data_IF_756954326851
#
_entry.id   IF_756954326851
#
_cell.length_a   1.000
_cell.length_b   1.000
_cell.length_c   1.000
_cell.angle_alpha   90.00
_cell.angle_beta   90.00
_cell.angle_gamma   90.00
#
_symmetry.space_group_name_H-M   'P 1'
#
loop_
_entity.id
_entity.type
_entity.pdbx_description
1 polymer ?
#
# COMPACT_ATOMS: atom_id res chain seq x y z
N UNK A 1 3.98 -9.61 19.67
CA UNK A 1 3.94 -8.41 19.96
C UNK A 1 2.94 -7.52 18.27
N UNK A 2 1.77 -7.13 19.42
CA UNK A 2 0.39 -6.44 18.84
C UNK A 2 1.28 -5.20 18.04
N UNK A 3 1.61 -5.02 16.74
CA UNK A 3 1.96 -4.06 16.24
C UNK A 3 0.80 -2.88 16.05
N UNK A 4 1.27 -1.69 15.76
CA UNK A 4 0.39 -0.18 15.69
C UNK A 4 -0.96 -0.69 14.74
N UNK A 5 -2.43 -0.51 15.38
CA UNK A 5 -3.53 -0.62 14.21
C UNK A 5 -3.06 0.38 12.79
N UNK A 6 -4.27 -0.23 11.77
CA UNK A 6 -4.00 -0.07 10.48
C UNK A 6 -4.64 1.54 10.61
N UNK A 7 -5.36 1.54 11.69
CA UNK A 7 -6.19 3.15 11.63
C UNK A 7 -4.83 4.32 11.75
N UNK A 8 -3.97 3.45 13.11
CA UNK A 8 -2.83 4.52 13.05
C UNK A 8 -2.10 4.72 12.25
N UNK A 9 -1.67 3.47 11.20
CA UNK A 9 -0.88 3.39 10.37
C UNK A 9 -1.05 4.66 9.10
N UNK A 10 -2.86 4.37 8.97
CA UNK A 10 -3.65 5.55 7.99
C UNK A 10 -3.08 7.56 8.37
N UNK A 11 -3.27 7.09 9.91
CA UNK A 11 -3.04 8.56 10.33
C UNK A 11 -1.86 9.02 10.73
N UNK A 12 -0.87 8.55 10.67
CA UNK A 12 0.78 8.59 10.80
C UNK A 12 0.99 8.76 9.16
N UNK A 13 0.54 8.01 8.07
CA UNK A 13 0.61 8.43 6.41
C UNK A 13 0.01 9.34 5.68
N UNK A 14 -1.04 10.30 6.90
CA UNK A 14 -1.44 11.09 6.58
C UNK A 14 -1.02 12.37 6.83
N UNK A 15 -0.17 12.45 8.21
CA UNK A 15 0.24 13.45 8.69
C UNK A 15 1.73 13.29 8.00
N UNK A 16 2.35 12.63 7.67
CA UNK A 16 3.69 12.42 7.08
C UNK A 16 3.50 13.24 5.31
N UNK A 17 2.38 13.03 4.43
CA UNK A 17 1.76 13.17 3.72
C UNK A 17 1.94 14.79 3.61
N UNK A 18 1.05 15.10 4.83
CA UNK A 18 0.81 16.68 4.63
C UNK A 18 2.21 17.11 4.89
N UNK A 19 2.97 17.03 5.99
CA UNK A 19 4.28 17.27 6.54
C UNK A 19 5.56 17.65 5.19
N UNK A 20 5.17 16.39 3.90
CA UNK A 20 5.72 16.62 3.09
C UNK A 20 5.09 17.47 1.40
N UNK A 21 4.03 18.21 2.01
CA UNK A 21 3.91 19.34 1.23
C UNK A 21 2.83 18.50 0.30
N UNK A 22 2.31 17.49 0.55
CA UNK A 22 1.11 16.06 -0.45
C UNK A 22 -0.18 16.73 -0.05
N UNK A 23 -1.24 17.41 -1.32
CA UNK A 23 -2.38 17.77 -1.29
C UNK A 23 -3.30 16.57 -0.75
N UNK A 24 -2.85 15.00 -1.10
CA UNK A 24 -3.68 13.58 -0.82
C UNK A 24 -2.30 12.65 -0.53
N UNK A 25 -3.39 12.10 0.58
CA UNK A 25 -2.45 10.81 0.99
C UNK A 25 -2.66 9.80 0.28
N UNK A 26 -2.31 9.05 -0.56
CA UNK A 26 -1.83 7.85 -1.60
C UNK A 26 -1.65 6.32 -0.65
N UNK A 27 -1.93 5.75 -1.64
CA UNK A 27 -1.12 4.14 -0.97
C UNK A 27 0.48 3.88 -0.62
N UNK A 28 0.90 4.81 -1.57
CA UNK A 28 2.47 4.52 -1.18
C UNK A 28 3.20 5.25 0.08
N UNK A 29 2.22 5.78 0.85
CA UNK A 29 2.29 6.82 1.76
C UNK A 29 2.16 5.63 2.78
N UNK A 30 0.81 5.05 2.85
CA UNK A 30 0.42 3.90 3.45
C UNK A 30 1.83 2.70 3.75
N UNK A 31 1.85 2.51 2.23
CA UNK A 31 2.93 1.44 2.31
C UNK A 31 4.06 1.71 2.81
N UNK A 32 4.83 3.14 3.20
CA UNK A 32 5.82 3.77 3.63
C UNK A 32 5.61 3.34 5.14
N UNK A 33 4.59 3.81 5.58
CA UNK A 33 4.18 3.62 7.06
C UNK A 33 4.30 2.20 7.50
N UNK A 34 4.14 1.30 6.71
CA UNK A 34 4.15 -0.21 6.41
C UNK A 34 5.24 -0.53 7.10
N UNK A 35 6.32 -0.18 6.12
CA UNK A 35 7.42 -0.69 5.79
C UNK A 35 8.40 -0.39 6.74
N UNK A 36 8.21 0.87 7.86
CA UNK A 36 8.54 1.37 8.87
C UNK A 36 8.02 0.49 9.94
N UNK A 37 6.84 0.27 10.03
CA UNK A 37 6.43 -0.06 11.55
C UNK A 37 6.15 -2.12 11.40
N UNK A 38 6.29 -2.63 10.24
CA UNK A 38 5.90 -3.35 10.23
C UNK A 38 6.89 -4.47 9.03
N UNK A 39 8.56 -4.13 9.07
CA UNK A 39 9.34 -4.37 8.22
C UNK A 39 9.32 -5.86 8.30
N UNK A 40 8.78 -7.02 8.35
CA UNK A 40 8.75 -8.15 8.50
C UNK A 40 7.93 -8.94 7.59
N UNK A 41 6.72 -8.23 8.25
CA UNK A 41 5.52 -8.14 7.23
C UNK A 41 5.58 -7.31 5.47
N UNK A 42 5.99 -6.34 6.10
CA UNK A 42 6.12 -5.58 4.33
C UNK A 42 7.24 -6.22 3.37
N UNK A 43 8.14 -6.70 3.86
CA UNK A 43 8.96 -8.11 3.06
C UNK A 43 8.43 -8.89 3.06
N UNK A 44 8.14 -10.22 3.40
CA UNK A 44 7.54 -10.93 3.22
C UNK A 44 6.14 -10.85 2.31
N UNK A 45 5.41 -9.91 1.95
CA UNK A 45 4.03 -8.95 0.96
C UNK A 45 5.26 -8.61 -0.25
N UNK A 46 6.80 -8.40 -0.43
CA UNK A 46 7.24 -7.65 -1.34
C UNK A 46 8.01 -9.12 -2.23
N UNK A 47 8.47 -10.14 -0.89
CA UNK A 47 8.89 -11.35 -1.81
C UNK A 47 7.30 -12.59 -2.09
N UNK A 48 6.46 -11.98 -2.13
CA UNK A 48 5.31 -12.65 -2.58
C UNK A 48 5.41 -12.30 -4.42
N UNK A 49 5.75 -11.29 -4.61
CA UNK A 49 5.37 -10.47 -5.81
C UNK A 49 7.05 -10.86 -6.33
N UNK A 50 8.07 -11.72 -5.77
CA UNK A 50 9.22 -11.74 -6.03
C UNK A 50 10.00 -10.57 -6.66
N UNK A 51 9.57 -9.27 -5.86
CA UNK A 51 10.54 -7.91 -6.39
C UNK A 51 12.06 -7.60 -5.41
N UNK A 52 12.87 -7.33 -5.83
CA UNK A 52 13.42 -6.83 -4.91
C UNK A 52 13.16 -5.65 -4.23
N UNK A 53 13.51 -5.89 -2.37
CA UNK A 53 13.25 -5.12 -1.85
C UNK A 53 13.93 -3.71 -1.65
N UNK A 54 14.87 -3.57 -2.11
CA UNK A 54 15.84 -2.46 -1.87
C UNK A 54 15.37 -1.61 -3.35
N UNK A 55 15.37 -2.22 -4.25
CA UNK A 55 14.80 -1.62 -5.47
C UNK A 55 13.73 -0.77 -5.31
N UNK A 56 12.50 -1.62 -4.58
CA UNK A 56 11.07 -0.84 -4.39
C UNK A 56 11.06 0.00 -3.27
N UNK A 57 11.83 0.17 -2.53
CA UNK A 57 11.60 1.00 -1.95
C UNK A 57 12.53 2.35 -2.09
N UNK A 58 13.62 1.96 -3.04
CA UNK A 58 14.08 3.52 -3.99
C UNK A 58 12.88 4.05 -4.41
N UNK A 59 12.33 3.28 -5.25
CA UNK A 59 11.16 3.56 -6.09
C UNK A 59 9.71 4.51 -5.13
N UNK A 60 9.45 3.59 -3.69
CA UNK A 60 8.74 4.42 -3.05
C UNK A 60 9.31 6.12 -2.76
N UNK A 61 10.35 5.95 -2.14
CA UNK A 61 11.43 7.34 -1.94
C UNK A 61 11.39 8.22 -3.35
N UNK A 62 11.29 7.85 -4.55
CA UNK A 62 10.89 8.80 -5.45
C UNK A 62 9.92 9.05 -6.20
N UNK A 63 8.75 8.89 -5.61
CA UNK A 63 7.58 8.90 -5.37
C UNK A 63 6.72 10.00 -4.54
N UNK A 64 7.48 9.81 -3.02
CA UNK A 64 7.27 10.27 -2.11
C UNK A 64 8.05 11.81 -1.43
N UNK A 65 8.82 11.86 -2.57
CA UNK A 65 10.03 12.76 -2.65
C UNK A 65 9.00 14.36 -1.93
N UNK A 66 9.48 15.43 -1.11
CA UNK A 66 8.95 15.98 -0.27
C UNK A 66 9.27 17.17 -1.87
N UNK A 67 7.67 17.47 -1.80
CA UNK A 67 7.40 18.77 -3.09
C UNK A 67 7.67 20.37 -2.43
N UNK A 68 8.33 21.12 -3.27
CA UNK A 68 8.29 22.21 -3.25
C UNK A 68 6.96 23.67 -3.26
N UNK A 69 6.13 22.38 -4.26
CA UNK A 69 4.85 23.73 -4.51
C UNK A 69 3.76 22.70 -4.22
N UNK A 70 2.21 23.09 -3.68
CA UNK A 70 1.66 22.47 -3.17
C UNK A 70 0.20 22.06 -3.72
N UNK A 71 0.92 21.75 -5.50
CA UNK A 71 0.60 21.22 -6.38
C UNK A 71 0.10 19.44 -6.30
N UNK A 72 -1.23 18.89 -6.59
CA UNK A 72 -1.47 18.15 -6.66
C UNK A 72 -1.07 16.94 -8.11
N UNK A 73 -0.26 16.01 -8.31
CA UNK A 73 0.06 15.42 -9.67
C UNK A 73 -1.62 14.69 -10.05
N UNK A 74 -1.80 14.55 -10.79
CA UNK A 74 -2.87 13.68 -11.50
C UNK A 74 -2.71 12.72 -11.18
N UNK A 75 -1.56 11.51 -10.93
CA UNK A 75 -1.26 10.22 -10.00
C UNK A 75 -1.62 10.25 -8.50
N UNK A 76 -1.54 11.45 -7.85
CA UNK A 76 -1.81 11.92 -6.78
C UNK A 76 -3.59 11.15 -6.24
N UNK A 77 -4.21 12.09 -6.88
CA UNK A 77 -5.68 11.56 -7.08
C UNK A 77 -5.49 9.58 -7.49
N UNK A 78 -5.09 9.57 -7.84
CA UNK A 78 -5.66 7.94 -8.55
C UNK A 78 -4.60 7.20 -7.24
N UNK A 79 -3.41 7.52 -6.66
CA UNK A 79 -2.88 7.20 -5.55
C UNK A 79 -3.73 6.65 -4.27
N UNK A 80 -4.81 8.28 -3.72
CA UNK A 80 -5.45 8.73 -2.77
C UNK A 80 -6.94 7.69 -3.20
N UNK A 81 -7.34 7.49 -4.53
CA UNK A 81 -8.47 6.36 -4.56
C UNK A 81 -7.95 5.08 -4.82
N UNK A 82 -7.19 4.34 -4.82
CA UNK A 82 -6.53 3.20 -4.47
C UNK A 82 -6.49 3.38 -3.10
N UNK A 83 -5.66 4.06 -2.38
CA UNK A 83 -5.80 3.69 -0.97
C UNK A 83 -7.15 3.76 0.07
N UNK A 84 -8.04 4.49 -0.69
CA UNK A 84 -9.94 4.04 -0.39
C UNK A 84 -10.40 3.05 -0.61
N UNK A 85 -10.05 2.43 -1.77
CA UNK A 85 -10.47 1.08 -2.07
C UNK A 85 -9.75 -0.28 -1.40
N UNK A 86 -8.41 0.19 -1.38
CA UNK A 86 -7.47 -0.95 -0.46
C UNK A 86 -7.92 -0.92 0.82
N UNK A 87 -8.36 0.68 1.57
CA UNK A 87 -9.16 0.29 2.89
C UNK A 87 -10.81 -0.21 3.19
N UNK A 88 -11.51 0.01 2.17
CA UNK A 88 -12.45 -0.97 2.07
C UNK A 88 -12.89 -2.08 1.63
N UNK A 89 -11.87 -2.69 0.69
CA UNK A 89 -11.68 -4.02 0.88
C UNK A 89 -10.80 -4.80 2.36
N UNK A 90 -10.49 -3.77 2.77
CA UNK A 90 -9.73 -4.49 4.20
C UNK A 90 -10.68 -4.73 5.40
N UNK A 91 -11.36 -3.81 5.83
CA UNK A 91 -12.19 -4.13 6.13
C UNK A 91 -13.75 -4.97 6.02
N UNK A 92 -13.84 -5.14 4.60
CA UNK A 92 -14.54 -5.81 4.24
C UNK A 92 -14.32 -7.82 4.74
N UNK A 93 -13.04 -7.31 4.32
CA UNK A 93 -11.84 -9.08 4.68
C UNK A 93 -12.43 -9.13 6.32
N UNK A 94 -12.22 -8.16 7.26
CA UNK A 94 -11.69 -8.18 8.41
C UNK A 94 -13.42 -8.29 8.85
N UNK A 95 -14.70 -7.80 8.26
CA UNK A 95 -15.69 -7.94 8.25
C UNK A 95 -16.35 -9.61 8.64
N UNK A 96 -16.23 -9.97 7.86
CA UNK A 96 -15.52 -11.88 7.30
C UNK A 96 -15.39 -12.47 8.89
N UNK A 97 -14.07 -11.77 9.43
CA UNK A 97 -13.70 -12.22 10.62
C UNK A 97 -14.41 -11.98 11.96
N UNK A 98 -15.19 -10.79 11.61
CA UNK A 98 -16.02 -10.41 13.00
C UNK A 98 -15.10 -9.83 14.04
N UNK A 99 -13.68 -9.10 12.78
CA UNK A 99 -12.71 -8.11 13.39
C UNK A 99 -12.43 -6.46 13.15
N UNK A 100 -11.53 -5.97 13.65
CA UNK A 100 -11.28 -4.55 12.85
C UNK A 100 -9.79 -4.58 12.07
N UNK A 101 -10.01 -4.01 10.96
CA UNK A 101 -9.20 -4.30 9.88
C UNK A 101 -7.53 -4.38 10.19
N UNK A 102 -7.24 -4.95 9.92
CA UNK A 102 -5.17 -5.31 10.40
C UNK A 102 -4.14 -4.86 8.94
N UNK A 103 -3.04 -5.32 9.54
CA UNK A 103 -2.09 -4.64 8.38
C UNK A 103 -2.36 -5.68 7.35
N UNK A 104 -2.26 -7.30 7.95
CA UNK A 104 -2.34 -8.19 7.50
C UNK A 104 -3.63 -8.00 6.31
N UNK A 105 -4.91 -7.66 6.84
CA UNK A 105 -6.13 -7.68 5.88
C UNK A 105 -6.08 -6.27 4.99
N UNK A 106 -4.73 -5.72 5.50
CA UNK A 106 -4.47 -4.88 3.84
C UNK A 106 -3.77 -5.29 2.76
N UNK A 107 -2.56 -5.99 3.05
CA UNK A 107 -1.54 -6.25 2.25
C UNK A 107 -2.39 -7.73 1.80
N UNK A 108 -3.11 -8.43 2.33
CA UNK A 108 -3.83 -10.04 1.59
C UNK A 108 -4.95 -8.98 0.60
N UNK A 109 -5.06 -7.38 0.27
CA UNK A 109 -6.58 -7.50 -0.06
C UNK A 109 -5.48 -6.33 -1.52
N UNK A 110 -4.49 -6.00 -1.36
CA UNK A 110 -3.73 -5.50 -2.87
C UNK A 110 -3.26 -6.11 -3.95
N UNK A 111 -2.72 -7.51 -3.88
CA UNK A 111 -2.97 -8.38 -5.06
C UNK A 111 -4.35 -7.85 -6.21
N UNK A 112 -5.70 -7.65 -5.36
CA UNK A 112 -6.93 -7.48 -5.87
C UNK A 112 -7.38 -6.21 -6.16
N UNK A 113 -6.59 -5.04 -6.13
CA UNK A 113 -6.81 -3.78 -6.26
C UNK A 113 -6.35 -3.60 -8.28
N UNK A 114 -7.57 -2.96 -8.58
CA UNK A 114 -7.26 -2.38 -9.99
C UNK A 114 -6.65 -0.96 -10.39
N UNK A 115 -5.07 -0.76 -10.54
CA UNK A 115 -4.39 -1.14 -10.49
C UNK A 115 -3.96 -1.70 -9.05
N UNK A 116 -2.99 -2.82 -9.01
CA UNK A 116 -2.48 -3.39 -8.15
C UNK A 116 -1.17 -2.31 -7.73
N UNK A 117 -0.95 -2.08 -6.99
CA UNK A 117 0.32 -0.34 -6.22
C UNK A 117 1.46 -1.50 -6.25
N UNK A 118 1.79 -2.36 -6.05
CA UNK A 118 3.02 -2.96 -6.71
C UNK A 118 3.43 -3.48 -7.93
N UNK A 119 2.75 -3.85 -8.70
CA UNK A 119 2.70 -4.04 -10.46
C UNK A 119 2.93 -2.43 -10.82
N UNK A 120 1.45 -1.78 -10.50
CA UNK A 120 1.79 -0.46 -10.99
C UNK A 120 3.48 0.23 -10.28
N UNK A 121 3.52 0.31 -9.50
CA UNK A 121 4.94 0.80 -9.14
C UNK A 121 6.46 -0.21 -9.63
N UNK A 122 6.11 -1.13 -10.24
CA UNK A 122 6.86 -1.96 -10.81
C UNK A 122 6.76 -1.14 -12.40
N UNK A 123 6.14 -1.84 -13.18
CA UNK A 123 6.00 -1.41 -14.35
C UNK A 123 6.07 0.03 -14.75
N UNK A 124 6.00 1.24 -13.68
CA UNK A 124 6.59 2.66 -13.77
C UNK A 124 7.96 2.91 -14.14
N UNK A 125 9.01 1.57 -13.20
CA UNK A 125 9.83 1.65 -13.14
C UNK A 125 11.05 1.02 -13.35
N UNK A 126 10.00 0.16 -14.38
CA UNK A 126 10.82 -1.14 -14.87
C UNK A 126 11.38 -2.08 -14.46
N UNK A 127 10.79 -2.70 -13.21
CA UNK A 127 11.40 -3.33 -12.03
C UNK A 127 10.47 -4.69 -12.46
N UNK A 128 11.83 -5.72 -12.69
CA UNK A 128 11.59 -7.10 -12.27
C UNK A 128 10.39 -7.58 -11.56
N UNK A 129 9.10 -7.80 -11.31
CA UNK A 129 8.60 -9.11 -10.58
C UNK A 129 7.56 -9.84 -11.19
N UNK A 130 6.56 -10.90 -9.93
CA UNK A 130 6.13 -11.38 -10.69
C UNK A 130 4.77 -11.13 -9.75
N UNK A 131 3.10 -11.45 -10.17
CA UNK A 131 1.94 -11.23 -9.67
C UNK A 131 1.48 -12.33 -8.85
N UNK A 132 1.44 -12.00 -7.74
CA UNK A 132 1.18 -13.59 -6.80
C UNK A 132 -0.21 -14.42 -7.48
N UNK A 133 -0.79 -15.26 -7.64
CA UNK A 133 -1.43 -16.27 -7.96
C UNK A 133 -2.85 -15.68 -6.97
N UNK A 134 -3.70 -15.34 -7.68
CA UNK A 134 -5.10 -14.91 -6.86
C UNK A 134 -4.96 -16.29 -5.48
N UNK A 135 -5.38 -15.57 -4.55
CA UNK A 135 -5.91 -16.22 -3.13
C UNK A 135 -6.95 -16.88 -3.46
N UNK A 136 -6.31 -18.33 -3.79
CA UNK A 136 -7.46 -19.72 -3.84
C UNK A 136 -8.70 -19.67 -2.51
N UNK A 137 -9.29 -18.64 -2.42
CA UNK A 137 -10.37 -18.87 -1.66
C UNK A 137 -11.52 -17.63 -2.50
N UNK A 138 -11.81 -18.12 -3.45
CA UNK A 138 -13.46 -17.56 -4.44
C UNK A 138 -13.88 -18.86 -4.97
N UNK A 139 -14.93 -19.13 -4.40
CA UNK A 139 -15.68 -20.28 -5.13
C UNK A 139 -16.27 -19.73 -6.06
N UNK A 140 -16.09 -20.38 -6.73
CA UNK A 140 -16.59 -20.51 -8.74
C UNK A 140 -17.73 -21.16 -8.60
N UNK A 141 -18.52 -19.83 -8.74
CA UNK A 141 -20.26 -19.66 -9.23
C UNK A 141 -20.47 -20.43 -10.30
#
# INVERSE_FOLDING_TARGET
>A
MDGPSLSKCVERARHDAKASGFRFTGIYHLLWVVKELFPVRFESFLESYGVDKVRFVKMMEVVLRPRRAGGGLPTDRQDARMLESALAKADEAAGEKQGAASVEHLLSVLPSLEPDPVARLCDRFDLEYRKPPPSEDQPVT
#
